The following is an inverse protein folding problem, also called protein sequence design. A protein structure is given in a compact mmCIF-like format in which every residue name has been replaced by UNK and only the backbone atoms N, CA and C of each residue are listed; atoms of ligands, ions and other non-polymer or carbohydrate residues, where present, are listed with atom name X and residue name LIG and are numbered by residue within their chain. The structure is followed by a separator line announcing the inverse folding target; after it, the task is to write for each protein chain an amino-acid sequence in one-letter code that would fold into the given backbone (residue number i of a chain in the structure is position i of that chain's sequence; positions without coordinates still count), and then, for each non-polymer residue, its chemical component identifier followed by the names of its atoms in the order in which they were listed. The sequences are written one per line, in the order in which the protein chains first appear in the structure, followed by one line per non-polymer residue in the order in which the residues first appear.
data_IF_216380778608
#
_entry.id   IF_216380778608
#
_cell.length_a   1.000
_cell.length_b   1.000
_cell.length_c   1.000
_cell.angle_alpha   90.00
_cell.angle_beta   90.00
_cell.angle_gamma   90.00
#
_symmetry.space_group_name_H-M   'P 1'
#
loop_
_entity.id
_entity.type
_entity.pdbx_description
1 polymer ?
#
# COMPACT_ATOMS: atom_id res chain seq x y z
N UNK A 1 2.98 8.69 14.16
CA UNK A 1 3.38 6.95 13.38
C UNK A 1 3.52 7.88 12.12
N UNK A 2 4.46 7.34 11.29
CA UNK A 2 4.70 8.02 9.56
C UNK A 2 3.52 5.94 9.25
N UNK A 3 2.90 6.81 7.65
CA UNK A 3 2.46 5.72 7.30
C UNK A 3 2.56 5.43 5.69
N UNK A 4 2.12 4.21 5.48
CA UNK A 4 2.24 3.95 4.64
C UNK A 4 1.19 2.95 3.53
N UNK A 5 0.16 3.30 2.65
CA UNK A 5 -0.18 3.03 1.60
C UNK A 5 0.67 2.28 0.34
N UNK A 6 0.57 1.39 0.64
CA UNK A 6 0.92 0.25 -0.90
C UNK A 6 -0.37 -0.27 -2.20
N UNK A 7 0.19 -0.12 -3.35
CA UNK A 7 -1.05 -0.80 -4.05
C UNK A 7 -0.17 -1.37 -5.29
N UNK A 8 -0.33 -2.11 -5.73
CA UNK A 8 -0.23 -2.57 -7.06
C UNK A 8 -1.65 -2.01 -8.29
N UNK A 9 -1.19 -0.96 -9.10
CA UNK A 9 -2.48 0.14 -10.08
C UNK A 9 -2.34 -1.38 -11.61
N UNK A 10 -3.68 -0.85 -11.97
CA UNK A 10 -3.70 -1.16 -13.04
C UNK A 10 -3.82 -2.89 -13.46
N UNK A 11 -3.34 -3.28 -14.13
CA UNK A 11 -3.17 -4.65 -14.35
C UNK A 11 -1.83 -5.05 -13.60
N UNK A 12 -1.01 -4.34 -12.84
CA UNK A 12 0.06 -5.15 -11.93
C UNK A 12 -0.45 -5.78 -11.25
N UNK A 13 0.33 -7.08 -11.18
CA UNK A 13 -0.52 -8.66 -9.97
C UNK A 13 1.14 -8.99 -9.79
N UNK A 14 1.81 -8.17 -9.88
CA UNK A 14 3.20 -8.18 -8.82
C UNK A 14 3.15 -7.82 -8.14
N UNK A 15 2.99 -8.36 -6.36
CA UNK A 15 2.68 -8.36 -5.24
C UNK A 15 4.16 -8.75 -4.31
N UNK A 16 5.08 -9.32 -4.52
CA UNK A 16 5.88 -10.20 -3.31
C UNK A 16 6.91 -8.68 -3.17
N UNK A 17 7.31 -7.46 -3.94
CA UNK A 17 8.14 -6.63 -3.92
C UNK A 17 7.27 -5.84 -2.77
N UNK A 18 6.71 -5.57 -3.48
CA UNK A 18 5.45 -4.67 -2.35
C UNK A 18 5.40 -4.82 -1.06
N UNK A 19 5.24 -6.10 -1.07
CA UNK A 19 4.67 -7.02 0.22
C UNK A 19 6.02 -7.35 1.40
N UNK A 20 7.08 -7.23 0.73
CA UNK A 20 8.54 -7.41 1.81
C UNK A 20 8.94 -5.83 1.87
N UNK A 21 8.81 -4.97 1.30
CA UNK A 21 9.13 -3.66 1.73
C UNK A 21 7.97 -3.05 2.61
N UNK A 22 6.69 -3.00 2.32
CA UNK A 22 5.62 -3.12 3.87
C UNK A 22 5.85 -3.93 5.08
N UNK A 23 6.58 -5.13 4.75
CA UNK A 23 6.81 -6.02 6.20
C UNK A 23 8.30 -5.69 6.39
N UNK A 24 9.33 -5.17 5.88
CA UNK A 24 10.59 -4.26 6.39
C UNK A 24 9.91 -3.03 6.97
N UNK A 25 9.40 -1.88 6.58
CA UNK A 25 8.98 -0.67 7.05
C UNK A 25 8.10 -0.84 8.23
N UNK A 26 6.92 -1.97 8.47
CA UNK A 26 6.63 -2.24 10.10
C UNK A 26 7.30 -2.24 10.97
N UNK A 27 8.18 -2.86 10.72
CA UNK A 27 8.96 -3.82 11.92
C UNK A 27 10.20 -2.37 12.42
N UNK A 28 10.00 -1.04 11.45
CA UNK A 28 10.40 0.46 11.97
C UNK A 28 9.80 1.28 12.25
N UNK A 29 8.51 1.09 13.22
CA UNK A 29 7.69 2.26 13.89
C UNK A 29 6.80 2.74 12.25
N UNK A 30 6.37 2.18 11.36
CA UNK A 30 5.70 2.70 10.23
C UNK A 30 4.29 1.74 10.19
N UNK A 31 3.18 2.56 10.23
CA UNK A 31 1.87 2.33 9.76
C UNK A 31 2.27 1.49 8.53
N UNK A 32 1.87 0.15 7.74
CA UNK A 32 1.77 -0.17 6.77
C UNK A 32 0.38 -0.50 6.40
N UNK A 33 0.03 0.13 5.16
CA UNK A 33 -1.16 -0.83 4.14
C UNK A 33 -1.05 -1.54 3.48
N UNK A 34 -1.70 -2.63 2.78
CA UNK A 34 -1.30 -2.70 1.48
C UNK A 34 -2.80 -3.01 0.59
N UNK A 35 -3.51 -2.79 -0.42
CA UNK A 35 -4.65 -2.68 -0.91
C UNK A 35 -4.70 -3.53 -2.02
N UNK A 36 -3.81 -4.71 -2.23
CA UNK A 36 -4.09 -5.56 -3.24
C UNK A 36 -3.55 -4.98 -4.74
N UNK A 37 -3.59 -6.19 -5.24
CA UNK A 37 -3.08 -6.57 -6.54
C UNK A 37 -3.63 -5.58 -7.87
N UNK A 38 -3.81 -5.43 -8.96
CA UNK A 38 -4.55 -4.96 -9.65
C UNK A 38 -5.72 -3.49 -9.33
N UNK A 39 -5.29 -2.41 -8.49
CA UNK A 39 -5.91 -1.83 -7.85
C UNK A 39 -6.46 -0.38 -8.74
N UNK A 40 -7.70 -0.07 -8.70
CA UNK A 40 -7.87 1.23 -9.78
C UNK A 40 -7.57 2.16 -8.79
N UNK A 41 -7.41 3.27 -10.10
CA UNK A 41 -7.04 4.27 -9.33
C UNK A 41 -7.86 4.98 -8.46
N UNK A 42 -9.49 4.55 -8.71
CA UNK A 42 -10.17 5.55 -8.10
C UNK A 42 -10.37 5.29 -6.29
N UNK A 43 -10.07 3.70 -6.55
CA UNK A 43 -10.00 3.03 -4.88
C UNK A 43 -8.64 3.47 -4.62
N UNK A 44 -7.35 3.50 -5.08
CA UNK A 44 -6.72 4.33 -4.33
C UNK A 44 -6.59 5.29 -4.08
N UNK A 45 -7.18 6.30 -4.62
CA UNK A 45 -7.28 7.73 -4.33
C UNK A 45 -8.64 8.13 -3.06
N UNK A 46 -9.57 6.81 -3.12
CA UNK A 46 -10.42 6.86 -1.63
C UNK A 46 -9.49 6.45 -0.77
N UNK A 47 -8.77 5.08 -1.03
CA UNK A 47 -7.67 5.46 0.38
C UNK A 47 -6.57 6.11 0.72
N UNK A 48 -6.10 7.19 0.22
CA UNK A 48 -5.02 7.77 0.48
C UNK A 48 -5.77 8.63 0.94
N UNK A 49 -7.28 9.05 0.58
CA UNK A 49 -8.11 10.47 1.35
C UNK A 49 -8.36 9.66 2.76
N UNK A 50 -8.41 8.23 3.05
CA UNK A 50 -9.48 7.49 4.04
C UNK A 50 -7.81 7.27 5.36
N UNK A 51 -7.27 7.24 4.74
CA UNK A 51 -5.74 6.16 5.46
C UNK A 51 -5.12 7.46 6.05
N UNK A 52 -4.91 8.63 5.28
CA UNK A 52 -3.72 10.08 5.18
C UNK A 52 -2.70 8.83 5.77
N UNK A 53 -1.91 8.19 4.53
CA UNK A 53 -0.66 7.75 4.67
C UNK A 53 0.40 8.89 5.09
#
# INVERSE_FOLDING_TARGET
MKKILGACVGSCVHVAGILNFLNLASKYDYSTKFLGSACTIDRLKKEIEKYNP
#
